data_IF_421664594804
#
_entry.id   IF_421664594804
#
_cell.length_a   1.000
_cell.length_b   1.000
_cell.length_c   1.000
_cell.angle_alpha   90.00
_cell.angle_beta   90.00
_cell.angle_gamma   90.00
#
_symmetry.space_group_name_H-M   'P 1'
#
loop_
_entity.id
_entity.type
_entity.pdbx_description
1 polymer ?
#
# COMPACT_ATOMS: atom_id res chain seq x y z
N UNK A 1 -24.07 -11.24 27.53
CA UNK A 1 -23.00 -10.37 27.10
C UNK A 1 -23.19 -11.91 25.96
N UNK A 2 -22.82 -11.27 24.47
CA UNK A 2 -22.64 -11.79 23.31
C UNK A 2 -21.60 -12.59 23.66
N UNK A 3 -21.70 -14.07 23.31
CA UNK A 3 -21.13 -15.33 23.35
C UNK A 3 -19.37 -15.14 22.75
N UNK A 4 -20.38 -14.41 20.90
CA UNK A 4 -19.09 -14.09 20.52
C UNK A 4 -17.84 -13.31 20.97
N UNK A 5 -18.20 -12.15 21.67
CA UNK A 5 -17.21 -11.10 22.29
C UNK A 5 -16.68 -11.68 23.37
N UNK A 6 -17.21 -12.69 24.31
CA UNK A 6 -16.40 -13.07 25.12
C UNK A 6 -15.58 -14.16 24.63
N UNK A 7 -15.63 -15.19 23.61
CA UNK A 7 -14.65 -15.80 22.82
C UNK A 7 -13.38 -14.57 22.28
N UNK A 8 -13.86 -13.54 22.02
CA UNK A 8 -12.45 -12.83 21.28
C UNK A 8 -12.05 -12.29 22.34
N UNK A 9 -12.57 -12.18 23.47
CA UNK A 9 -11.56 -11.49 24.75
C UNK A 9 -10.86 -12.36 25.40
N UNK A 10 -11.32 -13.80 25.62
CA UNK A 10 -10.64 -15.17 25.99
C UNK A 10 -9.24 -15.31 25.09
N UNK A 11 -9.28 -14.87 23.73
CA UNK A 11 -8.51 -15.33 22.81
C UNK A 11 -7.71 -14.53 22.82
N UNK A 12 -7.79 -12.69 22.82
CA UNK A 12 -6.95 -11.78 22.84
C UNK A 12 -6.28 -11.81 24.09
N UNK A 13 -6.97 -12.40 25.60
CA UNK A 13 -6.25 -12.51 26.94
C UNK A 13 -5.56 -13.64 26.67
N UNK A 14 -5.33 -14.79 26.09
CA UNK A 14 -4.86 -16.37 26.29
C UNK A 14 -3.78 -15.68 25.18
N UNK A 15 -3.62 -14.37 24.15
CA UNK A 15 -2.48 -14.25 23.28
C UNK A 15 -1.95 -13.15 23.96
N UNK A 16 -2.31 -12.47 24.88
CA UNK A 16 -1.82 -11.64 26.05
C UNK A 16 -0.80 -12.30 26.97
N UNK A 17 -0.78 -13.60 27.37
CA UNK A 17 -0.54 -13.98 28.45
C UNK A 17 0.95 -13.89 27.68
N UNK A 18 1.46 -14.23 26.81
CA UNK A 18 2.59 -13.93 26.04
C UNK A 18 3.33 -12.84 25.44
N UNK A 19 3.45 -12.22 26.33
CA UNK A 19 4.05 -10.20 25.69
C UNK A 19 5.22 -10.47 24.66
N UNK A 20 5.87 -11.41 24.52
CA UNK A 20 6.60 -11.68 23.44
C UNK A 20 5.71 -11.96 22.28
N UNK A 21 5.05 -13.37 22.17
CA UNK A 21 4.40 -13.48 21.03
C UNK A 21 3.42 -12.51 20.43
N UNK A 22 2.61 -11.42 21.35
CA UNK A 22 2.28 -10.12 21.30
C UNK A 22 2.63 -9.58 20.16
N UNK A 23 4.12 -9.09 20.65
CA UNK A 23 4.94 -8.50 20.06
C UNK A 23 5.12 -9.02 18.43
N UNK A 24 5.66 -9.69 18.68
CA UNK A 24 6.16 -10.63 17.43
C UNK A 24 5.25 -10.56 16.55
N UNK A 25 3.65 -10.75 16.70
CA UNK A 25 2.83 -10.62 15.81
C UNK A 25 2.80 -9.31 15.78
N UNK A 26 2.46 -8.37 16.46
CA UNK A 26 2.40 -7.13 15.67
C UNK A 26 3.52 -6.44 15.16
N UNK A 27 4.77 -6.97 14.99
CA UNK A 27 6.16 -6.13 14.36
C UNK A 27 5.74 -7.29 12.78
N UNK A 28 5.38 -8.52 12.94
CA UNK A 28 5.62 -8.62 11.75
C UNK A 28 4.23 -8.15 11.10
N UNK A 29 2.85 -8.14 11.25
CA UNK A 29 2.21 -7.47 10.79
C UNK A 29 2.07 -5.99 10.10
N UNK A 30 3.11 -5.12 11.19
CA UNK A 30 4.02 -3.61 10.72
C UNK A 30 4.92 -4.12 9.52
N UNK A 31 5.33 -5.32 9.56
CA UNK A 31 6.55 -5.18 8.57
C UNK A 31 5.94 -5.38 7.16
N UNK A 32 4.68 -6.30 7.13
CA UNK A 32 4.15 -6.46 6.28
C UNK A 32 3.40 -5.40 5.21
N UNK A 33 2.60 -4.21 6.38
CA UNK A 33 2.27 -3.47 5.80
C UNK A 33 3.29 -2.25 5.56
N UNK A 34 4.67 -2.16 5.90
CA UNK A 34 5.63 -1.22 5.47
C UNK A 34 6.05 -1.43 4.38
N UNK A 35 5.92 -2.92 4.04
CA UNK A 35 6.92 -3.84 2.80
C UNK A 35 5.61 -3.62 1.36
N UNK A 36 4.50 -3.72 1.99
CA UNK A 36 3.63 -2.95 0.97
C UNK A 36 3.21 -2.13 0.73
N UNK A 37 3.51 -0.90 1.17
CA UNK A 37 3.52 0.50 1.18
C UNK A 37 5.13 1.35 0.71
N UNK A 38 5.85 0.06 0.65
CA UNK A 38 7.33 0.58 -0.15
C UNK A 38 7.32 0.35 -1.29
N UNK A 39 6.81 -0.87 -1.68
CA UNK A 39 6.05 -1.26 -2.80
C UNK A 39 5.22 -0.22 -3.95
N UNK A 40 4.16 -0.28 -3.54
CA UNK A 40 3.52 0.60 -3.66
C UNK A 40 3.86 2.10 -4.02
N UNK A 41 4.46 2.52 -3.18
CA UNK A 41 5.46 3.64 -3.24
C UNK A 41 6.37 3.83 -4.70
N UNK A 42 7.14 3.03 -4.73
CA UNK A 42 8.24 2.31 -5.54
C UNK A 42 6.98 2.54 -7.41
N UNK A 43 5.77 1.63 -7.34
CA UNK A 43 5.41 1.42 -8.03
C UNK A 43 4.99 3.01 -8.77
N UNK A 44 4.30 3.51 -8.01
CA UNK A 44 4.01 5.02 -7.87
C UNK A 44 5.21 5.94 -8.60
N UNK A 45 6.15 6.10 -8.35
CA UNK A 45 7.48 6.77 -8.28
C UNK A 45 7.82 6.61 -9.78
N UNK A 46 7.83 5.57 -10.12
CA UNK A 46 8.27 4.76 -11.36
C UNK A 46 7.28 4.81 -12.49
N UNK A 47 5.52 4.99 -12.65
CA UNK A 47 4.59 5.67 -12.99
C UNK A 47 4.83 6.98 -13.64
N UNK A 48 5.33 7.55 -12.72
CA UNK A 48 5.47 9.28 -12.69
C UNK A 48 6.81 9.75 -13.86
N UNK A 49 7.54 8.50 -13.35
CA UNK A 49 8.85 8.66 -14.60
C UNK A 49 8.73 8.52 -15.49
N UNK A 50 7.48 7.40 -15.74
CA UNK A 50 7.76 6.88 -17.29
C UNK A 50 6.64 7.89 -17.85
N UNK A 51 5.66 8.21 -17.27
CA UNK A 51 4.81 9.58 -17.83
C UNK A 51 5.44 11.23 -17.95
N UNK A 52 6.59 11.41 -17.34
CA UNK A 52 7.73 12.30 -17.73
C UNK A 52 8.01 12.41 -18.89
N UNK A 53 9.11 11.01 -19.18
CA UNK A 53 9.58 10.58 -20.14
C UNK A 53 8.53 10.53 -21.39
N UNK A 54 7.55 9.88 -21.51
CA UNK A 54 6.83 10.04 -22.93
C UNK A 54 5.99 11.39 -23.05
N UNK A 55 5.60 12.62 -21.56
CA UNK A 55 5.36 13.62 -22.12
C UNK A 55 6.88 14.55 -22.96
N UNK A 56 7.97 14.21 -22.47
CA UNK A 56 9.05 14.62 -23.06
C UNK A 56 9.73 14.50 -24.81
N UNK A 57 9.16 13.18 -24.80
CA UNK A 57 8.65 12.33 -26.22
C UNK A 57 7.58 13.11 -26.79
N UNK A 58 6.86 13.86 -26.54
CA UNK A 58 5.62 14.15 -27.21
C UNK A 58 4.54 13.18 -27.22
N UNK A 59 4.45 12.09 -27.17
CA UNK A 59 3.28 10.84 -26.72
C UNK A 59 2.33 11.78 -26.12
N UNK A 60 1.07 11.55 -27.14
CA UNK A 60 -0.29 12.03 -26.69
C UNK A 60 -0.80 11.38 -25.24
N UNK A 61 -1.57 12.41 -24.33
CA UNK A 61 -2.19 12.03 -23.04
C UNK A 61 -2.80 10.32 -23.00
N UNK A 62 -3.58 10.21 -24.08
CA UNK A 62 -4.29 9.49 -23.74
C UNK A 62 -3.80 7.65 -24.33
N UNK A 63 -2.42 7.75 -25.11
CA UNK A 63 -1.33 6.81 -24.52
C UNK A 63 -0.41 6.70 -23.51
N UNK A 64 -0.19 7.75 -23.05
CA UNK A 64 0.27 7.91 -21.43
C UNK A 64 0.02 7.08 -20.68
N UNK A 65 -1.50 7.30 -20.60
CA UNK A 65 -2.73 6.90 -19.22
C UNK A 65 -3.00 5.46 -20.28
N UNK A 66 -2.66 4.88 -20.86
CA UNK A 66 -2.46 3.37 -21.50
C UNK A 66 -1.45 2.94 -20.82
N UNK A 67 -0.26 3.42 -20.87
CA UNK A 67 0.91 3.06 -21.16
C UNK A 67 1.31 2.93 -19.31
N UNK A 68 1.13 4.11 -18.14
CA UNK A 68 1.26 4.08 -17.44
C UNK A 68 0.11 3.75 -16.44
N UNK A 69 -1.19 3.87 -16.73
CA UNK A 69 -2.46 3.35 -15.89
C UNK A 69 -2.79 4.95 -15.11
N UNK A 70 -1.99 6.21 -15.16
CA UNK A 70 -2.08 7.17 -14.51
C UNK A 70 -3.51 7.86 -15.09
N UNK A 71 -4.57 8.82 -14.51
CA UNK A 71 -5.14 9.44 -14.84
C UNK A 71 -5.00 10.55 -15.33
N UNK A 72 -5.85 11.52 -16.28
CA UNK A 72 -5.54 12.64 -17.12
C UNK A 72 -5.03 13.81 -15.87
N UNK A 73 -5.93 14.07 -14.89
CA UNK A 73 -5.52 14.34 -13.75
C UNK A 73 -3.95 14.40 -13.17
N UNK A 74 -3.95 13.38 -12.79
CA UNK A 74 -2.32 13.33 -12.54
C UNK A 74 -0.86 13.23 -13.49
N UNK A 75 -1.49 13.24 -14.65
CA UNK A 75 -0.66 13.32 -15.84
C UNK A 75 -0.19 15.15 -16.24
N UNK A 76 -1.31 15.97 -16.10
CA UNK A 76 -1.95 17.44 -15.99
C UNK A 76 -0.80 18.14 -14.53
N UNK A 77 -0.79 16.99 -13.76
CA UNK A 77 -0.18 17.93 -12.48
C UNK A 77 1.62 17.48 -12.48
N UNK A 78 2.01 16.87 -13.49
CA UNK A 78 2.98 16.16 -13.70
C UNK A 78 3.83 16.91 -14.54
N UNK A 79 2.94 17.13 -15.65
CA UNK A 79 3.59 18.71 -16.75
C UNK A 79 3.89 19.59 -16.84
#
# INVERSE_FOLDING_TARGET
MDTAIEKAEQKIEYLSSDEEAMRIYYERERSLHERANMISSAEERKAIEIAKNLINMKIPVNQIILATGLTEEEINRIK
#
